data_IF_058463843057
#
_entry.id   IF_058463843057
#
_cell.length_a   1.000
_cell.length_b   1.000
_cell.length_c   1.000
_cell.angle_alpha   90.00
_cell.angle_beta   90.00
_cell.angle_gamma   90.00
#
_symmetry.space_group_name_H-M   'P 1'
#
loop_
_entity.id
_entity.type
_entity.pdbx_description
1 polymer ?
#
# COMPACT_ATOMS: atom_id res chain seq x y z
N UNK A 1 18.88 13.31 6.55
CA UNK A 1 17.79 12.18 7.26
C UNK A 1 16.78 13.18 7.73
N UNK A 2 15.93 11.95 7.75
CA UNK A 2 14.62 12.29 8.76
C UNK A 2 15.27 12.19 10.01
N UNK A 3 13.87 13.03 10.53
CA UNK A 3 13.78 13.38 12.26
C UNK A 3 12.24 12.10 12.16
N UNK A 4 12.72 10.95 13.13
CA UNK A 4 11.41 9.99 13.06
C UNK A 4 10.93 10.00 14.30
N UNK A 5 9.09 9.91 14.72
CA UNK A 5 9.12 9.45 15.93
C UNK A 5 8.28 8.25 15.53
N UNK A 6 8.12 7.58 16.80
CA UNK A 6 7.35 6.07 16.84
C UNK A 6 6.09 6.47 17.47
N UNK A 7 4.71 6.33 16.82
CA UNK A 7 3.72 6.52 17.58
C UNK A 7 2.67 5.77 17.26
N UNK A 8 2.23 5.14 18.49
CA UNK A 8 1.68 3.88 18.09
C UNK A 8 -0.08 4.71 18.02
N UNK A 9 -1.12 3.46 17.93
CA UNK A 9 -2.28 3.38 17.49
C UNK A 9 -2.99 4.40 19.14
N UNK A 10 -2.80 3.79 20.32
CA UNK A 10 -3.25 4.71 21.32
C UNK A 10 -2.85 6.01 21.32
N UNK A 11 -1.85 6.39 21.43
CA UNK A 11 -1.46 8.04 20.84
C UNK A 11 -2.14 9.02 20.43
N UNK A 12 -2.54 8.49 18.79
CA UNK A 12 -3.27 9.29 18.14
C UNK A 12 -4.76 8.81 18.06
N UNK A 13 -5.69 7.79 18.59
CA UNK A 13 -6.66 7.91 19.33
C UNK A 13 -7.10 9.09 20.04
N UNK A 14 -6.56 8.51 21.48
CA UNK A 14 -6.26 9.47 22.72
C UNK A 14 -5.97 11.17 22.38
N UNK A 15 -5.04 11.29 21.44
CA UNK A 15 -4.88 12.69 21.09
C UNK A 15 -3.57 13.58 21.71
N UNK A 16 -2.86 12.39 22.18
CA UNK A 16 -1.69 12.87 22.81
C UNK A 16 -0.75 13.09 21.42
N UNK A 17 -0.75 12.56 20.54
CA UNK A 17 -0.19 13.24 19.45
C UNK A 17 -1.25 13.23 17.68
N UNK A 18 -0.70 14.14 17.21
CA UNK A 18 -1.85 13.89 15.87
C UNK A 18 -0.56 14.35 14.69
N UNK A 19 -1.44 12.93 13.69
CA UNK A 19 -0.31 12.67 12.33
C UNK A 19 -0.16 14.17 11.48
N UNK A 20 -1.20 14.48 11.40
CA UNK A 20 -1.13 16.35 11.28
C UNK A 20 0.34 16.86 11.38
N UNK A 21 0.61 16.92 12.30
CA UNK A 21 2.00 17.71 12.81
C UNK A 21 3.27 16.56 11.87
N UNK A 22 3.30 15.93 11.31
CA UNK A 22 3.95 15.33 10.45
C UNK A 22 3.69 15.46 9.26
N UNK A 23 5.03 15.64 8.04
CA UNK A 23 5.24 15.73 6.77
C UNK A 23 4.91 14.32 6.19
N UNK A 24 5.22 13.49 6.44
CA UNK A 24 5.50 11.94 6.31
C UNK A 24 4.95 11.15 7.15
N UNK A 25 4.15 10.30 7.25
CA UNK A 25 3.85 8.59 7.92
C UNK A 25 4.42 7.57 6.96
N UNK A 26 4.06 6.34 7.94
CA UNK A 26 5.17 5.48 7.40
C UNK A 26 3.67 4.68 8.33
N UNK A 27 2.70 3.54 7.64
CA UNK A 27 2.29 2.64 8.16
C UNK A 27 2.70 1.11 8.10
N UNK A 28 3.41 1.03 9.48
CA UNK A 28 4.44 -0.03 9.59
C UNK A 28 4.00 -1.02 9.10
N UNK A 29 4.41 -2.58 8.83
CA UNK A 29 3.72 -3.85 8.43
C UNK A 29 3.76 -4.58 9.96
N UNK A 30 3.37 -5.81 9.77
CA UNK A 30 3.21 -7.21 11.26
C UNK A 30 1.88 -7.39 10.81
N UNK A 31 1.99 -8.34 11.61
CA UNK A 31 0.22 -9.14 11.80
C UNK A 31 -0.64 -8.17 12.72
N UNK A 32 -1.26 -7.40 12.66
CA UNK A 32 -2.06 -6.61 13.32
C UNK A 32 -3.46 -7.52 13.87
N UNK A 33 -3.91 -7.48 15.02
CA UNK A 33 -4.64 -8.91 15.61
C UNK A 33 -4.93 -10.25 15.03
N UNK A 34 -3.95 -10.39 14.58
CA UNK A 34 -3.54 -11.97 14.37
C UNK A 34 -4.11 -12.22 13.00
N UNK A 35 -4.43 -10.90 12.30
CA UNK A 35 -5.02 -11.02 10.70
C UNK A 35 -6.14 -11.95 10.46
N UNK A 36 -6.89 -12.09 11.85
CA UNK A 36 -7.89 -12.96 12.07
C UNK A 36 -9.11 -12.62 10.97
N UNK A 37 -9.49 -11.62 10.78
CA UNK A 37 -10.80 -10.52 9.92
C UNK A 37 -10.14 -10.81 8.75
N UNK A 38 -9.06 -10.97 8.66
CA UNK A 38 -8.24 -10.60 6.86
C UNK A 38 -7.28 -9.79 7.62
N UNK A 39 -6.01 -9.54 6.04
CA UNK A 39 -5.13 -8.63 6.62
C UNK A 39 -5.63 -7.32 6.72
N UNK A 40 -4.87 -6.61 7.66
CA UNK A 40 -4.95 -5.12 7.88
C UNK A 40 -5.91 -4.75 7.98
N UNK A 41 -6.84 -5.76 8.34
CA UNK A 41 -8.47 -5.38 8.89
C UNK A 41 -8.89 -4.78 9.75
N UNK A 42 -8.36 -5.58 11.10
CA UNK A 42 -8.40 -5.09 12.97
C UNK A 42 -7.45 -3.52 13.11
N UNK A 43 -6.71 -3.40 12.33
CA UNK A 43 -5.41 -2.17 12.05
C UNK A 43 -6.26 -0.96 11.59
N UNK A 44 -7.25 -1.30 10.33
CA UNK A 44 -7.68 -0.62 9.95
C UNK A 44 -9.07 -0.11 10.61
N UNK A 45 -9.85 -0.78 10.95
CA UNK A 45 -10.94 -0.65 12.14
C UNK A 45 -10.33 0.49 13.07
N UNK A 46 -9.52 0.16 13.99
CA UNK A 46 -8.65 0.92 14.88
C UNK A 46 -8.19 2.54 14.40
N UNK A 47 -8.14 2.56 12.82
CA UNK A 47 -7.70 4.05 12.39
C UNK A 47 -9.28 4.66 12.06
N UNK A 48 -10.11 3.94 11.94
CA UNK A 48 -11.83 4.34 11.92
C UNK A 48 -11.79 5.16 12.51
N UNK A 49 -11.47 5.11 13.93
CA UNK A 49 -12.26 6.33 15.09
C UNK A 49 -11.29 7.41 15.07
N UNK A 50 -10.19 8.06 14.01
CA UNK A 50 -9.66 9.19 13.69
C UNK A 50 -9.53 9.48 13.00
N UNK A 51 -10.80 8.93 11.91
CA UNK A 51 -10.53 8.77 10.64
C UNK A 51 -10.26 9.75 9.51
N UNK A 52 -11.37 10.84 10.63
CA UNK A 52 -11.08 12.77 9.76
C UNK A 52 -10.21 13.25 9.94
N UNK A 53 -8.63 12.70 11.06
CA UNK A 53 -7.40 13.12 11.04
C UNK A 53 -6.83 12.78 10.18
N UNK A 54 -6.92 11.33 9.47
CA UNK A 54 -6.14 10.51 8.64
C UNK A 54 -6.18 11.26 7.60
N UNK A 55 -7.80 11.62 6.98
CA UNK A 55 -8.54 12.00 5.43
C UNK A 55 -7.54 13.19 5.33
N UNK A 56 -7.72 14.24 6.67
CA UNK A 56 -7.16 15.56 6.01
C UNK A 56 -5.59 15.38 5.79
N UNK A 57 -5.05 14.42 6.49
CA UNK A 57 -3.42 14.08 6.16
C UNK A 57 -3.28 13.89 4.65
N UNK A 58 -3.91 12.94 4.21
CA UNK A 58 -4.19 12.48 3.17
C UNK A 58 -4.39 13.20 1.65
N UNK A 59 -5.19 14.15 1.77
CA UNK A 59 -5.64 15.44 0.90
C UNK A 59 -4.77 16.19 1.22
N UNK A 60 -3.66 16.82 2.24
CA UNK A 60 -2.87 17.78 1.38
C UNK A 60 -1.81 17.18 0.45
N UNK A 61 -1.66 18.13 -0.12
CA UNK A 61 -0.02 17.78 -0.92
C UNK A 61 1.32 17.70 -0.69
N UNK A 62 1.11 18.38 0.42
CA UNK A 62 2.33 18.73 0.75
C UNK A 62 2.40 17.50 2.02
N UNK A 63 1.77 16.55 2.30
CA UNK A 63 1.98 15.74 2.58
C UNK A 63 2.18 13.76 2.37
N UNK A 64 3.08 13.08 2.97
CA UNK A 64 3.38 11.58 2.21
C UNK A 64 3.06 10.80 2.65
N UNK A 65 2.26 9.67 2.74
CA UNK A 65 2.01 8.25 3.30
C UNK A 65 2.53 7.34 2.42
N UNK A 66 3.26 6.81 3.67
CA UNK A 66 3.85 4.98 2.89
C UNK A 66 3.37 3.86 3.69
N UNK A 67 2.57 2.53 3.08
CA UNK A 67 2.28 1.54 3.99
C UNK A 67 3.01 0.41 3.52
N UNK A 68 3.69 -0.23 4.17
CA UNK A 68 4.44 -0.98 4.09
C UNK A 68 3.80 -2.42 4.70
N UNK A 69 4.08 -3.79 4.20
CA UNK A 69 3.39 -4.80 4.29
C UNK A 69 1.94 -5.01 4.73
N UNK A 70 1.91 -5.32 6.06
CA UNK A 70 0.30 -4.92 6.27
C UNK A 70 -0.41 -3.59 6.51
N UNK A 71 0.96 -2.91 7.00
CA UNK A 71 0.21 -1.56 6.52
C UNK A 71 -0.38 -1.10 4.86
N UNK A 72 0.08 -1.11 3.70
CA UNK A 72 -0.65 -1.12 2.59
C UNK A 72 -1.90 -1.59 2.61
N UNK A 73 -2.64 -3.11 3.24
CA UNK A 73 -3.34 -3.82 3.36
C UNK A 73 -4.41 -2.80 4.40
N UNK A 74 -3.97 -2.10 5.09
CA UNK A 74 -4.94 -1.06 5.74
C UNK A 74 -5.24 0.22 5.26
N UNK A 75 -3.78 0.86 4.64
CA UNK A 75 -4.50 1.81 3.87
C UNK A 75 -5.84 1.27 2.51
N UNK A 76 -5.41 0.16 1.86
CA UNK A 76 -6.34 -0.34 1.26
C UNK A 76 -8.04 -0.45 1.64
N UNK A 77 -7.88 -1.16 2.98
CA UNK A 77 -9.26 -1.37 4.13
C UNK A 77 -9.47 -0.08 4.38
N UNK A 78 -8.89 1.00 4.63
CA UNK A 78 -9.33 2.65 4.94
C UNK A 78 -9.77 3.14 3.46
N UNK A 79 -9.52 2.68 2.12
CA UNK A 79 -9.98 4.03 1.19
C UNK A 79 -8.79 4.44 0.66
N UNK A 80 -7.60 5.05 1.10
CA UNK A 80 -6.86 5.65 1.23
C UNK A 80 -6.33 6.14 -0.91
N UNK A 81 -6.60 4.22 -1.56
CA UNK A 81 -6.09 4.46 -2.58
C UNK A 81 -6.83 4.97 -3.77
N UNK A 82 -8.26 5.08 -2.92
CA UNK A 82 -9.64 5.40 -4.18
C UNK A 82 -9.24 6.72 -4.36
N UNK A 83 -9.98 7.53 -5.13
CA UNK A 83 -9.96 8.36 -5.56
C UNK A 83 -10.54 9.38 -5.04
N UNK A 84 -11.47 9.59 -4.10
CA UNK A 84 -11.43 10.09 -3.02
C UNK A 84 -10.85 9.78 -1.35
N UNK A 85 -10.33 9.58 -1.88
CA UNK A 85 -9.54 8.95 -0.67
C UNK A 85 -10.04 8.30 0.39
N UNK A 86 -11.59 7.41 0.39
CA UNK A 86 -12.63 7.27 1.24
C UNK A 86 -13.17 6.09 0.84
N UNK A 87 -13.33 5.93 -0.90
CA UNK A 87 -13.95 4.88 -1.15
C UNK A 87 -12.68 3.48 -1.11
N UNK A 88 -13.42 2.86 -1.04
CA UNK A 88 -12.86 1.13 -0.83
C UNK A 88 -13.08 0.67 -2.32
N UNK A 89 -12.41 1.24 -3.40
CA UNK A 89 -12.36 0.78 -4.69
C UNK A 89 -11.17 -0.40 -5.35
N UNK A 90 -10.68 -0.53 -4.52
CA UNK A 90 -9.51 -1.84 -4.42
C UNK A 90 -9.39 -2.24 -3.08
N UNK A 91 -8.32 -3.70 -3.14
CA UNK A 91 -8.23 -4.88 -2.50
C UNK A 91 -6.80 -5.24 -2.83
N UNK A 92 -6.60 -5.85 -1.15
CA UNK A 92 -5.17 -7.06 -1.62
C UNK A 92 -6.54 -8.01 -1.26
N UNK A 93 -5.72 -9.19 -2.14
CA UNK A 93 -6.48 -10.37 -2.32
C UNK A 93 -5.38 -11.82 -1.78
N UNK A 94 -5.82 -13.17 -1.56
CA UNK A 94 -4.52 -13.94 -1.95
C UNK A 94 -3.85 -14.23 -3.24
N UNK A 95 -3.19 -14.23 -3.40
CA UNK A 95 -1.58 -15.03 -4.29
C UNK A 95 -3.01 -16.02 -5.02
N UNK A 96 -2.78 -15.64 -6.46
CA UNK A 96 -3.23 -16.44 -7.54
C UNK A 96 -2.66 -17.82 -7.38
N UNK A 97 -1.53 -18.00 -6.42
CA UNK A 97 -0.91 -19.44 -6.41
C UNK A 97 -2.19 -20.15 -5.33
N UNK A 98 -2.32 -19.62 -4.48
CA UNK A 98 -3.05 -19.85 -3.57
C UNK A 98 -2.13 -19.84 -2.24
N UNK A 99 -1.10 -19.63 -1.45
CA UNK A 99 -0.55 -19.86 -0.98
C UNK A 99 0.86 -18.67 -0.70
N UNK A 100 1.41 -18.56 0.72
CA UNK A 100 2.17 -17.91 1.06
C UNK A 100 3.31 -18.19 0.12
N UNK A 101 3.91 -16.58 -0.50
CA UNK A 101 5.17 -16.64 -0.83
C UNK A 101 6.44 -15.96 -0.70
N UNK A 102 7.57 -16.34 -0.05
CA UNK A 102 8.58 -15.71 -0.01
C UNK A 102 9.82 -15.77 -0.76
N UNK A 103 10.00 -14.60 -0.85
CA UNK A 103 11.17 -14.59 -2.33
C UNK A 103 11.62 -13.27 -2.48
N UNK A 104 12.50 -13.19 -3.63
CA UNK A 104 13.19 -12.09 -4.01
C UNK A 104 12.21 -11.80 -5.52
N UNK A 105 11.62 -10.38 -5.83
CA UNK A 105 10.98 -10.43 -7.11
C UNK A 105 12.01 -9.28 -7.51
N UNK A 106 11.85 -9.03 -9.05
CA UNK A 106 12.50 -8.18 -9.46
C UNK A 106 10.96 -7.04 -10.53
N UNK A 107 11.47 -5.40 -9.79
CA UNK A 107 10.34 -5.22 -10.48
C UNK A 107 10.92 -3.45 -11.40
N UNK A 108 10.27 -3.26 -12.05
CA UNK A 108 10.61 -2.23 -13.17
C UNK A 108 9.33 -1.18 -12.71
N UNK A 109 10.45 -0.10 -12.77
CA UNK A 109 9.08 1.24 -12.32
C UNK A 109 9.00 1.64 -13.31
N UNK A 110 7.63 2.01 -13.34
CA UNK A 110 6.69 2.81 -14.08
C UNK A 110 7.49 4.58 -14.38
N UNK A 111 8.10 5.19 -14.71
CA UNK A 111 9.23 6.18 -14.57
C UNK A 111 7.72 7.47 -14.89
N UNK A 112 6.51 7.01 -15.86
CA UNK A 112 5.76 8.13 -16.30
C UNK A 112 4.69 8.49 -14.35
N UNK A 113 5.19 7.39 -13.23
CA UNK A 113 4.54 7.04 -12.22
C UNK A 113 4.90 8.70 -11.66
N UNK A 114 3.82 9.73 -11.08
CA UNK A 114 3.88 10.26 -10.18
C UNK A 114 4.45 10.06 -9.01
N UNK A 115 4.96 8.87 -8.50
CA UNK A 115 5.13 8.77 -6.98
C UNK A 115 6.34 9.19 -6.70
N UNK A 116 6.42 10.12 -5.55
CA UNK A 116 7.61 10.50 -5.67
C UNK A 116 8.77 9.71 -4.63
N UNK A 117 8.57 8.33 -4.35
CA UNK A 117 8.89 7.70 -3.53
C UNK A 117 10.19 6.50 -4.28
N UNK A 118 9.63 6.67 -5.86
CA UNK A 118 10.31 5.92 -6.77
C UNK A 118 11.05 7.36 -7.88
N UNK A 119 10.93 8.80 -7.86
CA UNK A 119 11.29 9.08 -8.50
C UNK A 119 12.79 8.97 -8.97
N UNK A 120 13.27 8.18 -10.07
CA UNK A 120 14.79 8.56 -10.24
C UNK A 120 14.98 7.19 -10.28
N UNK A 121 14.02 6.49 -9.79
CA UNK A 121 14.79 4.57 -9.74
C UNK A 121 13.97 4.03 -10.68
N UNK A 122 14.20 3.19 -11.99
CA UNK A 122 14.32 2.77 -12.79
C UNK A 122 13.87 1.09 -12.46
N UNK A 123 14.46 0.40 -11.50
CA UNK A 123 14.37 -1.08 -11.34
C UNK A 123 14.76 -1.31 -9.60
N UNK A 124 13.59 -2.07 -8.72
CA UNK A 124 14.01 -2.50 -7.82
C UNK A 124 13.93 -4.07 -7.36
N UNK A 125 14.80 -4.40 -7.00
CA UNK A 125 14.67 -5.64 -6.86
C UNK A 125 14.42 -5.52 -4.97
N UNK A 126 13.24 -6.34 -4.85
CA UNK A 126 12.41 -6.81 -3.22
C UNK A 126 12.02 -7.74 -2.92
N UNK A 127 12.11 -8.01 -1.66
CA UNK A 127 11.86 -9.01 -0.80
C UNK A 127 10.13 -8.88 -0.55
N UNK A 128 9.86 -10.04 -1.35
CA UNK A 128 8.06 -10.30 -0.71
C UNK A 128 7.92 -11.66 -0.18
N UNK A 129 6.93 -11.26 1.05
CA UNK A 129 6.67 -12.33 2.25
C UNK A 129 4.43 -11.78 2.10
N UNK A 130 4.17 -12.49 1.54
CA UNK A 130 2.77 -12.62 1.63
C UNK A 130 1.79 -13.82 0.98
N UNK A 131 0.81 -13.76 1.87
CA UNK A 131 -0.03 -14.93 1.45
C UNK A 131 -1.23 -14.15 0.44
N UNK A 132 -1.75 -12.80 1.02
CA UNK A 132 -2.24 -12.08 0.19
C UNK A 132 -1.80 -10.44 -0.37
N UNK A 133 -1.18 -10.85 -1.57
CA UNK A 133 -0.79 -9.69 -2.24
C UNK A 133 -1.30 -8.78 -3.87
N UNK A 134 -1.96 -9.58 -3.98
CA UNK A 134 -2.96 -9.63 -5.21
C UNK A 134 -3.85 -8.76 -5.03
N UNK A 135 -3.49 -7.42 -6.38
CA UNK A 135 -4.13 -6.18 -6.37
C UNK A 135 -6.04 -6.79 -6.92
N UNK A 136 -6.71 -6.43 -6.27
CA UNK A 136 -8.15 -6.61 -7.27
C UNK A 136 -9.23 -5.43 -6.98
N UNK A 137 -9.42 -4.73 -8.01
CA UNK A 137 -10.33 -3.50 -8.39
C UNK A 137 -12.06 -3.88 -8.40
N UNK A 138 -12.48 -2.98 -7.96
CA UNK A 138 -14.27 -3.03 -8.18
C UNK A 138 -14.72 -3.43 -9.89
N UNK A 139 -14.13 -2.45 -10.52
CA UNK A 139 -14.58 -2.54 -11.70
C UNK A 139 -13.57 -2.16 -12.66
N UNK A 140 -13.85 -2.18 -14.12
CA UNK A 140 -12.88 -1.44 -15.23
C UNK A 140 -12.79 0.07 -14.93
N UNK A 141 -13.32 0.51 -14.74
CA UNK A 141 -13.33 2.13 -14.73
C UNK A 141 -12.20 2.37 -13.50
N UNK A 142 -11.96 2.02 -11.94
CA UNK A 142 -10.81 2.01 -11.55
C UNK A 142 -9.51 1.56 -12.13
N UNK A 143 -9.65 0.52 -12.87
CA UNK A 143 -8.67 -0.13 -13.87
C UNK A 143 -8.04 1.06 -14.58
N UNK A 144 -8.69 1.45 -15.06
CA UNK A 144 -8.59 2.68 -16.28
C UNK A 144 -7.86 3.90 -15.62
N UNK A 145 -8.63 4.34 -14.59
CA UNK A 145 -8.44 5.60 -13.79
C UNK A 145 -6.93 4.66 -13.12
N UNK A 146 -6.66 3.79 -12.97
CA UNK A 146 -4.83 3.77 -12.29
C UNK A 146 -3.96 3.85 -13.67
N UNK A 147 -4.54 3.30 -14.72
CA UNK A 147 -3.44 2.96 -15.81
C UNK A 147 -3.20 4.57 -16.41
N UNK A 148 -4.53 4.91 -16.68
CA UNK A 148 -4.70 6.49 -17.18
C UNK A 148 -4.04 7.88 -16.69
N UNK A 149 -3.94 7.67 -15.41
CA UNK A 149 -2.90 8.55 -14.62
C UNK A 149 -1.61 7.83 -13.84
N UNK A 150 -0.86 6.88 -14.24
CA UNK A 150 0.16 6.24 -14.15
C UNK A 150 0.51 5.69 -12.82
N UNK A 151 -0.88 5.69 -11.70
CA UNK A 151 -0.99 5.00 -10.57
C UNK A 151 -0.22 3.73 -10.08
N UNK A 152 0.09 2.73 -11.23
CA UNK A 152 0.41 1.52 -11.24
C UNK A 152 2.58 1.95 -11.14
N UNK A 153 2.53 1.67 -10.07
CA UNK A 153 4.54 2.76 -10.17
C UNK A 153 5.37 1.99 -10.23
N UNK A 154 4.95 -0.02 -10.05
CA UNK A 154 6.14 -0.79 -10.55
C UNK A 154 5.24 -2.27 -10.91
N UNK A 155 6.20 -3.00 -11.86
CA UNK A 155 5.76 -4.08 -12.45
C UNK A 155 6.51 -5.20 -11.92
N UNK A 156 6.19 -6.34 -12.03
CA UNK A 156 6.83 -7.48 -11.77
C UNK A 156 7.62 -8.05 -13.01
N UNK A 157 8.85 -8.12 -13.37
CA UNK A 157 9.70 -8.48 -14.17
C UNK A 157 10.04 -10.12 -13.80
N UNK A 158 10.35 -10.16 -15.20
CA UNK A 158 11.33 -11.86 -15.57
C UNK A 158 12.48 -11.80 -15.72
N UNK A 159 13.35 -12.43 -15.95
CA UNK A 159 15.02 -12.42 -16.13
C UNK A 159 15.27 -11.58 -17.10
N UNK A 160 14.30 -11.52 -17.94
CA UNK A 160 15.08 -10.66 -19.51
C UNK A 160 14.74 -8.94 -18.97
N UNK A 161 13.32 -8.63 -18.34
CA UNK A 161 13.34 -7.77 -17.91
C UNK A 161 11.50 -7.20 -18.22
N UNK A 162 10.91 -8.30 -18.61
CA UNK A 162 9.86 -8.21 -19.20
C UNK A 162 8.87 -8.38 -18.32
N UNK A 163 7.61 -7.77 -18.67
CA UNK A 163 6.88 -7.71 -17.28
C UNK A 163 6.03 -9.34 -17.26
N UNK A 164 6.22 -9.87 -15.85
CA UNK A 164 5.54 -11.25 -15.37
C UNK A 164 4.52 -11.56 -15.36
N UNK A 165 4.45 -12.64 -16.17
CA UNK A 165 2.67 -12.74 -16.21
C UNK A 165 2.20 -13.51 -14.43
N UNK A 166 0.88 -13.04 -14.37
CA UNK A 166 0.69 -13.66 -12.83
C UNK A 166 0.65 -14.94 -12.50
N UNK A 167 1.05 -15.28 -11.61
CA UNK A 167 0.88 -16.80 -11.64
C UNK A 167 2.47 -17.72 -11.71
N UNK A 168 3.23 -16.36 -12.24
CA UNK A 168 4.60 -17.48 -12.56
C UNK A 168 5.61 -17.33 -11.67
N UNK A 169 6.64 -17.81 -11.74
CA UNK A 169 8.21 -18.01 -10.89
C UNK A 169 8.18 -16.31 -10.34
N UNK A 170 8.03 -15.76 -11.23
CA UNK A 170 8.39 -14.11 -11.07
C UNK A 170 7.55 -12.87 -10.79
N UNK A 171 6.32 -13.71 -10.65
CA UNK A 171 4.95 -12.83 -10.57
C UNK A 171 4.22 -14.05 -9.65
N UNK A 172 4.17 -13.79 -8.12
CA UNK A 172 3.50 -14.80 -7.36
C UNK A 172 1.66 -14.42 -7.49
N UNK A 173 1.16 -13.30 -7.77
CA UNK A 173 -0.07 -12.35 -7.67
C UNK A 173 -0.71 -12.96 -9.44
#
# INVERSE_FOLDING_TARGET
GFRTKTITIYELEDRDDDINNYDLAAIVGGFSGGDDLGAGTVQAMKFMKFRDRLYRFVEDKNKLMIGICNGAQTMMKLGLFGEDYKTRDMTLTYNDKGSFYCGWIRGKVNSDSPCVFTKGVDRMDLIVRHGEGRFEVLDNGVLERIKSNNLDVMHYTDDKGDVAVPGSAYNPN
#
